data_IF_473278937433
#
_entry.id   IF_473278937433
#
_cell.length_a   1.000
_cell.length_b   1.000
_cell.length_c   1.000
_cell.angle_alpha   90.00
_cell.angle_beta   90.00
_cell.angle_gamma   90.00
#
_symmetry.space_group_name_H-M   'P 1'
#
loop_
_entity.id
_entity.type
_entity.pdbx_description
1 polymer ?
#
# COMPACT_ATOMS: atom_id res chain seq x y z
N UNK A 1 -21.35 -17.35 -14.22
CA UNK A 1 -20.16 -17.59 -13.89
C UNK A 1 -19.06 -17.07 -15.24
N UNK A 2 -19.23 -15.83 -15.29
CA UNK A 2 -17.92 -15.59 -16.10
C UNK A 2 -17.36 -13.82 -15.80
N UNK A 3 -16.07 -14.27 -15.32
CA UNK A 3 -15.13 -13.42 -15.40
C UNK A 3 -14.65 -12.87 -17.18
N UNK A 4 -14.86 -11.53 -16.83
CA UNK A 4 -14.85 -10.91 -17.20
C UNK A 4 -13.60 -10.03 -17.60
N UNK A 5 -12.53 -10.29 -18.22
CA UNK A 5 -11.15 -10.25 -17.96
C UNK A 5 -11.02 -8.87 -18.93
N UNK A 6 -11.13 -7.62 -18.49
CA UNK A 6 -10.90 -6.45 -19.11
C UNK A 6 -9.60 -6.02 -19.83
N UNK A 7 -9.61 -6.22 -20.83
CA UNK A 7 -8.24 -5.84 -22.28
C UNK A 7 -8.02 -4.41 -22.61
N UNK A 8 -7.32 -3.89 -22.52
CA UNK A 8 -7.09 -2.31 -23.10
C UNK A 8 -6.84 -2.33 -24.56
N UNK A 9 -7.64 -1.49 -25.24
CA UNK A 9 -7.76 -1.37 -26.36
C UNK A 9 -6.51 -0.93 -27.04
N UNK A 10 -5.89 -2.02 -28.06
CA UNK A 10 -4.85 -1.44 -28.94
C UNK A 10 -5.31 -0.73 -30.22
N UNK A 11 -4.89 0.59 -30.11
CA UNK A 11 -4.89 1.46 -31.39
C UNK A 11 -3.94 1.84 -31.96
N UNK A 12 -2.72 2.46 -32.46
CA UNK A 12 -2.59 2.54 -33.90
C UNK A 12 -1.23 1.88 -34.43
N UNK A 13 -1.37 1.17 -35.90
CA UNK A 13 -0.51 0.96 -36.50
C UNK A 13 -0.48 1.48 -38.31
N UNK A 14 0.59 2.10 -38.30
CA UNK A 14 1.02 2.11 -39.87
C UNK A 14 1.36 4.17 -40.56
N UNK A 15 1.86 4.43 -40.93
CA UNK A 15 2.61 4.63 -41.77
C UNK A 15 3.77 5.94 -41.55
N UNK A 16 4.89 5.27 -42.18
CA UNK A 16 5.66 5.74 -43.13
C UNK A 16 7.36 5.31 -43.35
N UNK A 17 7.59 4.35 -43.75
CA UNK A 17 8.80 4.06 -43.70
C UNK A 17 9.26 4.61 -45.08
N UNK A 18 10.59 4.72 -45.42
CA UNK A 18 11.29 5.12 -46.66
C UNK A 18 11.46 6.73 -46.32
N UNK A 19 12.48 7.53 -45.87
CA UNK A 19 13.33 8.58 -46.23
C UNK A 19 14.38 8.94 -45.28
N UNK A 20 14.89 7.99 -44.19
CA UNK A 20 15.87 8.35 -43.24
C UNK A 20 17.21 7.32 -43.25
N UNK A 21 17.54 6.62 -44.75
CA UNK A 21 18.52 5.28 -44.60
C UNK A 21 19.78 6.34 -45.04
N UNK A 22 19.89 7.82 -45.57
CA UNK A 22 21.02 8.12 -45.44
C UNK A 22 21.68 9.22 -45.27
N UNK A 23 21.33 9.61 -43.72
CA UNK A 23 21.50 10.33 -42.99
C UNK A 23 22.24 9.78 -42.02
N UNK A 24 21.82 8.49 -41.84
CA UNK A 24 22.49 7.57 -40.71
C UNK A 24 24.05 7.55 -40.61
N UNK A 25 24.73 7.36 -41.75
CA UNK A 25 25.81 7.38 -42.30
C UNK A 25 27.33 7.91 -41.50
N UNK A 26 26.89 9.53 -41.64
CA UNK A 26 27.69 10.58 -41.58
C UNK A 26 27.79 11.19 -40.23
N UNK A 27 27.09 10.44 -39.33
CA UNK A 27 26.57 10.86 -38.00
C UNK A 27 27.39 9.77 -36.70
N UNK A 28 27.42 8.52 -37.51
CA UNK A 28 28.61 7.43 -36.54
C UNK A 28 29.98 7.97 -36.23
N UNK A 29 30.59 8.97 -37.20
CA UNK A 29 31.88 8.74 -37.05
C UNK A 29 32.73 10.06 -36.49
N UNK A 30 31.16 11.03 -35.76
CA UNK A 30 31.72 12.17 -34.84
C UNK A 30 31.31 11.35 -33.32
N UNK A 31 30.96 10.49 -33.08
CA UNK A 31 30.54 10.53 -31.90
C UNK A 31 31.20 9.32 -31.10
N UNK A 32 32.57 9.50 -31.55
CA UNK A 32 33.82 7.98 -30.91
C UNK A 32 34.38 8.97 -29.89
N UNK A 33 34.26 10.18 -29.46
CA UNK A 33 35.44 10.99 -28.75
C UNK A 33 34.71 11.84 -27.41
N UNK A 34 33.20 11.46 -27.01
CA UNK A 34 33.03 12.08 -25.95
C UNK A 34 32.71 11.13 -24.94
N UNK A 35 32.90 9.67 -24.94
CA UNK A 35 32.25 9.26 -23.72
C UNK A 35 33.04 9.23 -22.56
N UNK A 36 32.37 10.18 -21.77
CA UNK A 36 32.71 10.53 -20.40
C UNK A 36 31.46 9.54 -19.91
N UNK A 37 31.42 8.39 -20.05
CA UNK A 37 31.15 7.15 -18.83
C UNK A 37 31.62 7.99 -17.50
N UNK A 38 30.68 8.67 -17.33
CA UNK A 38 31.14 8.68 -15.57
C UNK A 38 30.23 7.75 -15.04
N UNK A 39 31.03 6.76 -14.78
CA UNK A 39 30.16 5.69 -13.79
C UNK A 39 29.68 6.56 -12.68
N UNK A 40 29.20 6.12 -12.56
CA UNK A 40 28.01 6.92 -11.16
C UNK A 40 28.79 5.15 -9.71
N UNK A 41 29.54 6.34 -8.82
CA UNK A 41 30.01 5.43 -7.96
C UNK A 41 29.00 5.17 -7.43
N UNK A 42 28.72 4.33 -7.16
CA UNK A 42 27.89 3.05 -6.65
C UNK A 42 27.56 3.61 -4.83
N UNK A 43 27.62 3.47 -3.86
CA UNK A 43 27.82 3.68 -2.83
C UNK A 43 27.80 2.48 -2.14
N UNK A 44 29.12 2.46 -0.85
CA UNK A 44 28.97 1.43 -0.11
C UNK A 44 28.32 1.30 0.80
N UNK A 45 27.17 2.68 1.27
CA UNK A 45 26.32 2.55 1.70
C UNK A 45 25.16 3.56 1.39
N UNK A 46 23.78 3.64 1.63
CA UNK A 46 22.76 4.35 1.34
C UNK A 46 23.08 5.46 1.62
N UNK A 47 22.57 7.18 0.90
CA UNK A 47 22.48 8.27 1.13
C UNK A 47 20.10 7.61 1.84
N UNK A 48 20.39 8.39 2.89
CA UNK A 48 19.56 8.20 3.66
C UNK A 48 18.39 9.03 3.99
N UNK A 49 17.02 9.08 4.17
CA UNK A 49 16.52 10.14 4.65
C UNK A 49 15.67 9.48 5.64
N UNK A 50 14.68 9.83 6.65
CA UNK A 50 13.94 9.44 7.50
C UNK A 50 12.89 10.42 8.09
N UNK A 51 11.98 10.79 8.38
CA UNK A 51 11.27 11.17 9.32
C UNK A 51 9.97 10.67 9.07
N UNK A 52 8.92 11.28 10.31
CA UNK A 52 8.23 10.79 11.09
C UNK A 52 6.81 11.28 10.37
N UNK A 53 6.05 10.69 9.57
CA UNK A 53 4.51 11.33 8.68
C UNK A 53 3.54 9.94 8.56
N UNK A 54 2.87 10.52 8.93
CA UNK A 54 1.48 9.18 8.28
C UNK A 54 1.36 8.44 9.91
N UNK A 55 1.04 9.02 10.54
CA UNK A 55 1.81 8.02 12.19
C UNK A 55 2.27 6.99 12.02
N UNK A 56 3.70 7.07 11.09
CA UNK A 56 4.42 6.36 11.14
C UNK A 56 6.20 6.66 10.94
N UNK A 57 7.31 5.64 11.35
CA UNK A 57 8.96 6.35 10.92
C UNK A 57 8.22 6.11 9.43
N UNK A 58 8.95 6.97 8.47
CA UNK A 58 9.05 6.93 6.93
C UNK A 58 10.67 6.81 6.38
N UNK A 59 11.16 5.93 5.68
CA UNK A 59 12.61 5.79 5.60
C UNK A 59 12.36 5.55 4.23
N UNK A 60 13.60 6.40 3.56
CA UNK A 60 14.07 6.22 1.62
C UNK A 60 15.60 6.33 1.80
N UNK A 61 15.93 4.77 1.55
CA UNK A 61 17.44 4.34 1.79
C UNK A 61 17.87 4.48 -0.04
N UNK A 62 18.63 5.20 -0.59
CA UNK A 62 18.68 4.97 -1.90
C UNK A 62 20.96 4.83 -2.14
N UNK A 63 20.51 3.67 -3.03
CA UNK A 63 22.24 3.17 -3.42
C UNK A 63 22.14 3.45 -4.34
N UNK A 64 21.42 4.84 -5.68
CA UNK A 64 22.14 5.30 -6.43
C UNK A 64 22.44 6.77 -5.75
N UNK A 65 23.92 7.26 -6.62
CA UNK A 65 23.89 8.50 -5.93
C UNK A 65 23.47 9.45 -6.98
N UNK A 66 22.27 10.10 -6.04
CA UNK A 66 21.85 11.11 -6.04
C UNK A 66 21.61 12.60 -5.30
N UNK A 67 21.15 13.33 -5.55
CA UNK A 67 21.33 14.40 -4.68
C UNK A 67 20.40 14.00 -3.29
N UNK A 68 20.45 14.35 -2.06
CA UNK A 68 19.75 14.28 -1.22
C UNK A 68 18.35 14.93 -1.06
N UNK A 69 18.44 16.04 -1.64
CA UNK A 69 16.94 16.97 -2.17
C UNK A 69 16.11 16.27 -2.44
N UNK A 70 16.79 15.69 -3.63
CA UNK A 70 15.27 14.21 -4.29
C UNK A 70 14.76 13.05 -3.47
N UNK A 71 15.54 13.13 -2.18
CA UNK A 71 14.95 11.79 -1.48
C UNK A 71 13.85 12.52 -0.44
N UNK A 72 14.52 13.70 -0.11
CA UNK A 72 13.70 14.51 0.61
C UNK A 72 12.24 15.25 0.05
N UNK A 73 12.11 15.56 -1.16
CA UNK A 73 11.15 16.38 -1.45
C UNK A 73 9.82 14.47 -1.82
N UNK A 74 10.73 13.43 -2.36
CA UNK A 74 10.15 12.33 -2.09
C UNK A 74 9.30 12.32 -1.19
N UNK A 75 9.85 12.24 0.30
CA UNK A 75 9.49 12.20 1.53
C UNK A 75 8.63 13.09 1.22
N UNK A 76 8.44 14.31 0.99
CA UNK A 76 7.62 15.27 0.83
C UNK A 76 6.00 14.74 0.19
N UNK A 77 5.98 13.62 -0.66
CA UNK A 77 4.53 13.40 -1.19
C UNK A 77 3.70 12.54 0.21
N UNK A 78 4.46 12.05 1.26
CA UNK A 78 3.92 11.96 2.25
C UNK A 78 3.18 12.73 2.74
N UNK A 79 3.26 13.99 2.90
CA UNK A 79 2.40 14.99 3.20
C UNK A 79 1.57 15.97 2.40
N UNK A 80 1.71 15.35 0.87
CA UNK A 80 0.75 15.82 0.01
C UNK A 80 -0.54 15.05 -0.11
N UNK A 81 -0.36 13.96 0.05
CA UNK A 81 -1.41 12.78 0.42
C UNK A 81 -1.83 12.53 1.21
N UNK A 82 -1.38 13.04 3.28
CA UNK A 82 -1.85 13.03 3.59
C UNK A 82 -2.69 14.11 3.88
N UNK A 83 -2.61 15.18 3.11
CA UNK A 83 -3.96 15.94 2.75
C UNK A 83 -5.01 15.48 1.83
N UNK A 84 -4.69 14.67 1.23
CA UNK A 84 -6.05 13.87 0.67
C UNK A 84 -6.88 12.89 1.41
N UNK A 85 -5.86 12.09 1.63
CA UNK A 85 -5.92 10.79 2.42
C UNK A 85 -6.19 10.77 4.17
N UNK A 86 -5.90 11.67 4.68
CA UNK A 86 -6.09 11.50 6.10
C UNK A 86 -7.77 11.70 6.20
N UNK A 87 -8.57 11.12 7.02
CA UNK A 87 -9.48 11.21 7.88
C UNK A 87 -9.82 12.05 9.31
N UNK A 88 -8.42 12.34 9.78
CA UNK A 88 -8.62 12.70 11.24
C UNK A 88 -8.29 14.55 10.96
N UNK A 89 -7.28 14.58 10.19
CA UNK A 89 -6.78 15.92 9.23
C UNK A 89 -7.82 16.91 8.61
N UNK A 90 -8.56 17.72 9.41
CA UNK A 90 -9.24 18.60 9.39
C UNK A 90 -9.14 19.41 8.33
N UNK A 91 -7.94 19.71 6.94
CA UNK A 91 -7.87 20.02 6.20
C UNK A 91 -7.61 19.24 5.05
N UNK A 92 -7.84 18.19 5.22
CA UNK A 92 -7.74 16.86 4.21
C UNK A 92 -9.00 16.88 3.66
N UNK A 93 -8.91 16.14 1.89
CA UNK A 93 -10.25 15.66 1.15
C UNK A 93 -11.12 15.08 1.75
N UNK A 94 -10.05 13.86 2.37
CA UNK A 94 -11.35 12.94 2.71
C UNK A 94 -11.91 13.36 3.95
N UNK A 95 -11.51 14.18 4.82
CA UNK A 95 -11.81 15.03 6.27
C UNK A 95 -12.95 15.55 5.77
N UNK A 96 -13.03 16.02 4.60
CA UNK A 96 -13.94 17.24 3.89
C UNK A 96 -15.54 16.04 3.49
N UNK A 97 -15.01 15.34 2.49
CA UNK A 97 -15.44 14.17 2.44
C UNK A 97 -16.59 13.34 3.34
N UNK A 98 -15.86 13.10 4.77
CA UNK A 98 -16.32 12.46 5.73
C UNK A 98 -17.32 13.58 6.19
N UNK A 99 -17.42 14.42 5.97
CA UNK A 99 -17.89 15.56 7.01
C UNK A 99 -19.17 16.54 6.24
N UNK A 100 -19.42 16.46 5.21
CA UNK A 100 -20.24 16.44 3.97
C UNK A 100 -19.89 18.12 3.63
N UNK A 101 -18.43 18.24 3.58
CA UNK A 101 -18.36 19.80 2.95
C UNK A 101 -18.03 19.73 1.80
N UNK A 102 -17.95 18.82 1.15
CA UNK A 102 -17.59 18.48 -0.56
C UNK A 102 -17.64 17.19 -0.89
N UNK A 103 -18.37 17.50 -2.11
CA UNK A 103 -18.58 15.90 -3.04
C UNK A 103 -17.63 16.04 -4.43
N UNK A 104 -16.79 17.23 -4.70
CA UNK A 104 -16.09 17.05 -5.68
C UNK A 104 -14.47 16.60 -5.12
N UNK A 105 -14.22 15.74 -5.50
CA UNK A 105 -13.03 15.04 -5.23
C UNK A 105 -11.79 14.98 -6.52
N UNK A 106 -10.46 15.64 -5.84
CA UNK A 106 -9.16 14.94 -6.70
C UNK A 106 -9.66 13.24 -7.70
N UNK A 107 -8.29 13.37 -8.46
CA UNK A 107 -8.09 12.03 -9.32
C UNK A 107 -7.62 11.05 -8.19
N UNK A 108 -6.75 11.59 -7.67
CA UNK A 108 -5.73 10.69 -6.49
C UNK A 108 -7.19 9.73 -5.46
N UNK A 109 -7.83 11.02 -4.91
CA UNK A 109 -8.97 10.47 -4.21
C UNK A 109 -9.75 8.96 -4.46
N UNK A 110 -10.39 9.59 -6.05
CA UNK A 110 -11.19 9.11 -6.37
C UNK A 110 -10.62 7.72 -6.79
N UNK A 111 -9.41 7.57 -7.17
CA UNK A 111 -8.44 6.13 -7.61
C UNK A 111 -8.58 5.43 -6.49
N UNK A 112 -7.96 5.66 -5.21
CA UNK A 112 -7.72 5.57 -4.27
C UNK A 112 -9.24 4.78 -3.19
N UNK A 113 -10.37 5.35 -3.41
CA UNK A 113 -12.07 5.02 -2.85
C UNK A 113 -12.61 3.92 -4.11
N UNK A 114 -12.30 4.47 -5.65
CA UNK A 114 -12.60 2.94 -6.20
C UNK A 114 -12.04 1.76 -6.09
N UNK A 115 -10.21 1.60 -5.54
CA UNK A 115 -9.91 0.46 -5.76
C UNK A 115 -10.21 0.01 -4.31
N UNK A 116 -10.48 1.21 -3.12
CA UNK A 116 -11.46 0.56 -1.97
C UNK A 116 -12.14 0.25 -1.59
N UNK A 117 -13.37 0.57 -3.11
CA UNK A 117 -14.83 -0.74 -2.94
C UNK A 117 -14.52 -1.34 -4.10
N UNK A 118 -13.72 -1.73 -4.78
CA UNK A 118 -13.04 -3.10 -4.81
C UNK A 118 -12.72 -4.09 -4.52
N UNK A 119 -12.07 -3.36 -3.55
CA UNK A 119 -11.64 -5.01 -2.15
C UNK A 119 -12.67 -4.92 -1.38
N UNK A 120 -13.75 -4.14 -1.11
CA UNK A 120 -14.68 -4.16 -0.07
C UNK A 120 -15.63 -5.35 -0.97
N UNK A 121 -15.55 -5.08 -2.10
CA UNK A 121 -16.93 -5.90 -2.89
C UNK A 121 -15.99 -7.25 -2.82
N UNK A 122 -14.71 -7.40 -3.71
CA UNK A 122 -13.79 -9.10 -3.59
C UNK A 122 -14.05 -9.95 -2.25
N UNK A 123 -13.76 -8.84 -1.31
CA UNK A 123 -14.14 -9.43 0.38
C UNK A 123 -15.71 -9.79 0.71
N UNK A 124 -16.37 -9.76 0.00
CA UNK A 124 -17.93 -9.44 0.02
C UNK A 124 -18.28 -8.61 1.59
N UNK A 125 -17.65 -7.70 1.42
CA UNK A 125 -17.63 -6.73 3.27
C UNK A 125 -17.19 -6.65 3.84
N UNK A 126 -16.18 -7.83 4.12
CA UNK A 126 -15.00 -8.51 5.06
C UNK A 126 -13.97 -7.42 5.12
N UNK A 127 -13.94 -6.79 4.41
CA UNK A 127 -12.96 -5.39 4.33
C UNK A 127 -14.17 -4.90 3.37
N UNK A 128 -14.34 -3.18 4.31
CA UNK A 128 -14.90 -2.28 4.23
C UNK A 128 -14.59 -0.89 4.31
N UNK A 129 -14.52 0.10 3.40
CA UNK A 129 -13.62 1.47 3.76
C UNK A 129 -14.41 2.30 4.24
N UNK A 130 -15.98 1.82 4.38
CA UNK A 130 -16.94 2.56 5.66
C UNK A 130 -16.63 2.44 6.60
N UNK A 131 -15.63 1.64 7.36
CA UNK A 131 -15.37 0.83 8.79
C UNK A 131 -15.09 2.11 9.81
N UNK A 132 -14.35 3.21 8.65
CA UNK A 132 -14.52 4.99 9.56
C UNK A 132 -15.48 5.21 10.72
N UNK A 133 -16.46 4.56 10.31
CA UNK A 133 -17.71 4.90 11.45
C UNK A 133 -17.41 4.35 12.43
N UNK A 134 -17.47 3.34 12.86
CA UNK A 134 -16.70 2.44 13.82
C UNK A 134 -15.12 2.81 14.57
N UNK A 135 -14.24 2.19 13.55
CA UNK A 135 -12.75 2.55 14.17
C UNK A 135 -12.76 3.94 14.37
N UNK A 136 -13.07 5.16 14.22
CA UNK A 136 -13.09 6.85 14.83
C UNK A 136 -13.59 6.29 16.64
N UNK A 137 -14.08 4.98 16.96
CA UNK A 137 -14.69 4.98 18.41
C UNK A 137 -13.25 4.40 19.36
N UNK A 138 -12.65 3.78 18.25
CA UNK A 138 -11.32 3.10 18.89
C UNK A 138 -9.52 3.83 18.76
N UNK A 139 -8.99 4.13 20.23
CA UNK A 139 -8.22 4.90 20.11
C UNK A 139 -6.54 3.58 20.32
N UNK A 140 -6.32 3.28 19.48
CA UNK A 140 -5.24 1.99 19.66
C UNK A 140 -3.72 3.11 20.03
N UNK A 141 -4.09 4.50 19.44
CA UNK A 141 -2.92 5.05 19.70
C UNK A 141 -2.41 6.02 21.15
N UNK A 142 -3.27 6.07 21.65
CA UNK A 142 -3.42 6.58 23.09
C UNK A 142 -2.74 6.14 24.45
N UNK A 143 -1.86 6.43 25.81
CA UNK A 143 -1.75 5.76 26.38
C UNK A 143 -2.68 4.89 27.00
N UNK A 144 -3.82 5.47 27.19
CA UNK A 144 -4.67 4.70 28.17
C UNK A 144 -6.07 3.69 26.74
N UNK A 145 -5.97 3.17 26.16
CA UNK A 145 -6.76 2.42 25.23
C UNK A 145 -7.71 2.31 26.02
N UNK A 146 -9.39 2.08 25.76
CA UNK A 146 -10.16 1.70 26.22
C UNK A 146 -10.95 0.82 24.98
N UNK A 147 -12.21 0.16 25.53
CA UNK A 147 -12.87 -0.82 24.54
C UNK A 147 -14.38 0.34 24.49
N UNK A 148 -14.90 0.67 23.62
CA UNK A 148 -15.74 1.59 23.46
C UNK A 148 -17.10 0.73 23.49
N UNK A 149 -17.98 1.73 24.12
CA UNK A 149 -19.30 1.34 24.94
C UNK A 149 -19.62 0.38 23.62
N UNK A 150 -20.48 -0.97 24.18
CA UNK A 150 -21.12 -1.64 22.78
C UNK A 150 -21.97 -1.19 22.03
N UNK A 151 -23.05 0.06 22.79
CA UNK A 151 -24.27 0.50 22.02
C UNK A 151 -23.20 1.42 21.36
N UNK A 152 -22.91 2.13 21.60
CA UNK A 152 -21.65 3.41 20.55
C UNK A 152 -21.53 2.33 19.27
N UNK A 153 -20.64 1.50 19.22
CA UNK A 153 -20.29 0.50 18.59
C UNK A 153 -21.82 -0.49 17.77
N UNK A 154 -22.62 -0.39 18.23
CA UNK A 154 -23.51 -0.87 17.44
C UNK A 154 -24.60 0.39 16.72
N UNK A 155 -24.51 1.47 17.16
CA UNK A 155 -25.09 2.78 16.42
C UNK A 155 -24.11 2.71 15.29
N UNK A 156 -22.67 2.71 15.30
CA UNK A 156 -21.93 2.50 14.48
C UNK A 156 -22.21 2.36 13.03
N UNK A 157 -22.13 0.90 13.74
CA UNK A 157 -22.66 -0.52 13.01
C UNK A 157 -23.69 -0.22 11.69
N UNK A 158 -24.33 0.62 12.31
CA UNK A 158 -25.39 1.22 11.52
C UNK A 158 -24.84 1.84 9.76
N UNK A 159 -23.99 2.80 10.15
CA UNK A 159 -23.06 3.62 9.01
C UNK A 159 -21.39 2.74 8.09
N UNK A 160 -22.06 1.50 8.59
CA UNK A 160 -20.75 0.36 7.45
C UNK A 160 -21.50 -0.18 6.53
N UNK A 161 -21.76 0.40 5.16
CA UNK A 161 -21.84 -0.59 4.09
C UNK A 161 -21.15 0.15 2.74
N UNK A 162 -20.52 -0.20 2.31
CA UNK A 162 -19.99 0.18 1.11
C UNK A 162 -20.15 0.31 -0.08
N UNK A 163 -21.82 -0.40 -0.15
CA UNK A 163 -22.39 -0.77 -1.19
C UNK A 163 -23.45 0.81 -1.55
N UNK A 164 -23.28 1.68 -0.64
CA UNK A 164 -23.95 3.42 -0.12
C UNK A 164 -22.78 4.19 -0.58
N UNK A 165 -21.71 4.00 -1.14
CA UNK A 165 -20.54 4.71 -1.45
C UNK A 165 -20.81 4.58 -3.16
N UNK A 166 -20.98 5.83 -3.71
CA UNK A 166 -20.63 6.07 -5.43
C UNK A 166 -20.20 7.09 -5.77
N UNK A 167 -19.71 6.68 -6.97
CA UNK A 167 -18.60 7.43 -7.85
C UNK A 167 -18.87 8.28 -8.88
N UNK A 168 -19.05 8.84 -9.13
CA UNK A 168 -19.47 9.84 -10.72
C UNK A 168 -18.66 10.86 -11.57
N UNK A 169 -18.57 10.86 -12.66
CA UNK A 169 -17.88 12.33 -13.32
C UNK A 169 -18.17 12.52 -14.35
N UNK A 170 -18.10 14.49 -14.10
CA UNK A 170 -19.09 14.92 -14.75
C UNK A 170 -18.51 14.61 -16.28
N UNK A 171 -19.25 15.79 -17.20
CA UNK A 171 -19.03 15.50 -18.60
C UNK A 171 -17.62 16.43 -19.01
N UNK A 172 -17.23 17.19 -18.14
CA UNK A 172 -15.81 18.38 -17.58
C UNK A 172 -14.81 17.20 -17.62
N UNK A 173 -14.53 16.07 -16.67
CA UNK A 173 -14.31 15.19 -15.97
C UNK A 173 -13.96 15.35 -14.52
N UNK A 174 -14.55 16.21 -14.28
CA UNK A 174 -14.67 16.17 -12.20
C UNK A 174 -15.23 15.33 -11.68
N UNK A 175 -14.06 14.94 -10.86
CA UNK A 175 -14.58 13.46 -10.11
C UNK A 175 -15.83 14.23 -8.99
N UNK A 176 -16.60 12.90 -8.49
CA UNK A 176 -18.05 13.56 -7.09
C UNK A 176 -18.14 11.74 -6.46
N UNK A 177 -18.29 11.94 -5.36
CA UNK A 177 -18.79 11.26 -4.38
C UNK A 177 -20.05 11.45 -4.05
N UNK A 178 -20.63 10.35 -3.47
CA UNK A 178 -21.56 10.51 -2.92
C UNK A 178 -21.52 9.57 -1.86
N UNK A 179 -21.96 10.02 -0.67
CA UNK A 179 -22.00 8.95 0.54
C UNK A 179 -23.15 9.22 1.40
N UNK A 180 -23.97 8.88 2.21
CA UNK A 180 -25.09 9.32 3.05
C UNK A 180 -24.64 9.99 4.25
N UNK A 181 -25.63 10.67 5.18
CA UNK A 181 -24.80 11.46 5.95
C UNK A 181 -25.04 10.18 7.21
N UNK A 182 -23.63 10.56 8.40
CA UNK A 182 -23.04 9.34 9.08
C UNK A 182 -22.04 8.18 8.58
N UNK A 183 -22.08 7.97 7.43
CA UNK A 183 -21.02 7.56 6.49
C UNK A 183 -19.38 7.93 6.86
N UNK A 184 -18.47 7.15 7.38
CA UNK A 184 -17.74 7.65 7.59
C UNK A 184 -16.50 6.75 6.44
N UNK A 185 -15.33 7.13 5.45
CA UNK A 185 -14.34 6.66 4.90
C UNK A 185 -13.11 7.08 5.61
N UNK A 186 -12.75 5.34 5.36
CA UNK A 186 -11.37 5.05 6.41
C UNK A 186 -10.36 4.24 4.72
N UNK A 187 -9.34 4.99 4.80
CA UNK A 187 -8.90 4.26 3.31
C UNK A 187 -6.96 4.12 4.40
N UNK A 188 -6.95 3.94 5.30
CA UNK A 188 -6.07 3.78 6.04
C UNK A 188 -5.35 2.28 5.67
N UNK A 189 -5.76 1.50 5.48
CA UNK A 189 -5.57 0.02 4.94
C UNK A 189 -4.96 -0.02 3.78
N UNK A 190 -5.14 0.58 3.00
CA UNK A 190 -4.65 0.93 1.36
C UNK A 190 -3.85 2.04 1.31
N UNK A 191 -3.85 3.29 2.12
CA UNK A 191 -2.89 4.43 1.49
C UNK A 191 -1.54 4.43 1.55
N UNK A 192 -1.05 3.62 2.23
CA UNK A 192 0.42 3.38 2.26
C UNK A 192 0.79 3.10 1.24
N UNK A 193 0.27 1.67 0.41
CA UNK A 193 0.64 1.44 -0.40
C UNK A 193 0.82 2.17 -1.90
N UNK A 194 -0.32 3.02 -2.19
CA UNK A 194 -0.40 3.80 -3.23
C UNK A 194 0.76 4.95 -2.94
N UNK A 195 0.81 5.60 -1.61
CA UNK A 195 2.11 6.68 -1.29
C UNK A 195 3.11 6.07 -1.64
N UNK A 196 3.54 4.50 -1.55
CA UNK A 196 4.40 4.15 -1.95
C UNK A 196 5.43 3.80 -3.27
N UNK A 197 3.82 3.57 -3.86
CA UNK A 197 4.02 4.04 -5.68
C UNK A 197 4.37 5.13 -6.10
N UNK A 198 3.52 6.05 -5.69
CA UNK A 198 3.82 7.30 -6.09
C UNK A 198 5.50 7.63 -5.94
N UNK A 199 5.86 7.30 -4.78
CA UNK A 199 7.24 7.73 -4.49
C UNK A 199 8.16 6.76 -4.96
N UNK A 200 7.76 5.63 -5.29
CA UNK A 200 8.46 5.31 -6.20
C UNK A 200 8.52 5.77 -7.40
N UNK A 201 7.41 5.84 -8.20
CA UNK A 201 7.61 6.69 -9.87
C UNK A 201 8.41 8.23 -9.69
N UNK A 202 8.29 8.54 -8.29
CA UNK A 202 9.31 9.81 -8.67
C UNK A 202 10.44 9.91 -8.40
N UNK A 203 11.02 8.67 -7.90
CA UNK A 203 12.43 8.33 -7.51
C UNK A 203 13.00 8.16 -8.78
N UNK A 204 12.56 7.10 -9.73
CA UNK A 204 12.41 6.54 -10.98
C UNK A 204 12.87 7.67 -11.93
N UNK A 205 11.41 8.35 -12.04
CA UNK A 205 11.96 9.79 -13.32
C UNK A 205 12.62 11.19 -12.38
N UNK A 206 13.52 10.48 -11.11
CA UNK A 206 14.77 11.38 -10.73
C UNK A 206 15.73 11.05 -10.82
N UNK A 207 15.98 9.50 -11.57
CA UNK A 207 17.19 8.67 -11.98
C UNK A 207 18.07 7.75 -10.77
N UNK A 208 16.70 7.77 -9.57
CA UNK A 208 16.71 6.15 -8.98
C UNK A 208 16.83 5.16 -9.21
N UNK A 209 17.84 4.38 -9.38
CA UNK A 209 17.94 2.92 -10.23
C UNK A 209 17.62 1.92 -8.71
N UNK A 210 18.15 2.06 -7.88
CA UNK A 210 18.31 1.38 -6.62
C UNK A 210 17.65 2.13 -5.27
N UNK A 211 16.86 1.67 -4.45
CA UNK A 211 16.04 1.83 -3.73
C UNK A 211 15.45 1.15 -2.73
N UNK A 212 15.15 1.22 -1.01
CA UNK A 212 13.93 0.64 -0.47
C UNK A 212 13.36 1.81 0.11
N UNK A 213 11.94 1.97 -0.17
CA UNK A 213 11.63 3.00 0.60
C UNK A 213 10.63 2.19 2.00
N UNK A 214 10.14 2.33 3.05
CA UNK A 214 9.58 1.72 3.70
C UNK A 214 8.92 2.90 4.70
N UNK A 215 7.46 2.40 4.54
CA UNK A 215 6.17 3.56 4.94
C UNK A 215 5.91 2.83 6.03
N UNK A 216 6.44 2.87 7.44
CA UNK A 216 5.77 1.78 8.89
C UNK A 216 6.04 0.12 8.95
N UNK A 217 6.46 -0.28 7.73
CA UNK A 217 6.52 -1.81 7.29
C UNK A 217 5.78 -1.92 6.49
N UNK A 218 5.45 -1.22 5.62
CA UNK A 218 5.02 -1.55 3.84
C UNK A 218 6.40 -1.06 3.63
N UNK A 219 7.08 -2.03 2.46
CA UNK A 219 8.64 -1.86 2.25
C UNK A 219 8.10 -2.02 0.85
N UNK A 220 9.24 -1.29 -0.28
CA UNK A 220 9.22 -1.46 -1.67
C UNK A 220 10.50 -1.26 -2.10
N UNK A 221 11.15 -1.93 -3.43
CA UNK A 221 12.23 -1.98 -3.46
C UNK A 221 12.23 -1.60 -5.08
N UNK A 222 13.73 -0.95 -4.91
CA UNK A 222 13.87 -0.09 -6.70
C UNK A 222 15.05 -0.93 -7.05
N UNK A 223 14.81 -2.10 -8.04
CA UNK A 223 15.99 -2.38 -8.70
C UNK A 223 16.56 -3.63 -7.25
N UNK A 224 17.94 -3.87 -8.20
CA UNK A 224 18.72 -4.79 -6.67
C UNK A 224 19.68 -3.86 -6.71
N UNK A 225 20.37 -5.07 -5.50
CA UNK A 225 21.64 -4.37 -5.17
C UNK A 225 22.60 -4.46 -6.44
N UNK A 226 23.79 -3.62 -6.11
CA UNK A 226 24.89 -3.40 -7.03
C UNK A 226 25.21 -4.44 -7.91
N UNK A 227 25.68 -5.76 -6.63
CA UNK A 227 26.19 -7.17 -7.46
C UNK A 227 24.72 -7.95 -8.07
N UNK A 228 24.35 -7.48 -8.50
CA UNK A 228 23.05 -8.15 -9.21
C UNK A 228 22.53 -9.03 -8.04
N UNK A 229 22.53 -8.98 -6.62
CA UNK A 229 21.31 -9.81 -6.11
C UNK A 229 20.74 -8.70 -4.75
N UNK A 230 19.04 -9.46 -4.76
CA UNK A 230 18.39 -9.19 -4.76
C UNK A 230 18.68 -8.37 -3.10
N UNK A 231 17.63 -7.82 -2.56
CA UNK A 231 17.74 -7.12 -1.19
C UNK A 231 16.88 -7.62 -0.15
N UNK A 232 17.65 -8.05 1.20
CA UNK A 232 16.90 -8.73 1.94
C UNK A 232 16.38 -7.87 2.82
N UNK A 233 15.20 -8.13 2.89
CA UNK A 233 13.69 -7.53 3.52
C UNK A 233 13.02 -8.66 4.63
N UNK A 234 13.56 -8.04 5.76
CA UNK A 234 13.46 -9.20 7.51
C UNK A 234 11.78 -8.59 7.30
N UNK A 235 10.41 -9.85 7.47
CA UNK A 235 9.66 -9.57 7.90
C UNK A 235 9.34 -9.55 9.59
N UNK A 236 9.28 -8.86 10.48
CA UNK A 236 9.06 -8.61 11.91
C UNK A 236 8.41 -10.11 12.38
N UNK A 237 8.45 -10.75 13.47
CA UNK A 237 7.98 -11.59 14.32
C UNK A 237 6.79 -10.94 15.19
N UNK A 238 5.67 -11.16 14.87
CA UNK A 238 4.89 -10.62 15.92
C UNK A 238 5.07 -10.86 17.51
N UNK A 239 4.77 -9.97 17.83
CA UNK A 239 5.13 -10.11 19.54
C UNK A 239 6.28 -10.03 20.30
N UNK A 240 7.63 -10.15 19.17
CA UNK A 240 8.77 -9.71 19.81
C UNK A 240 9.58 -8.20 19.69
N UNK A 241 10.05 -8.03 21.02
CA UNK A 241 10.59 -6.32 21.28
C UNK A 241 11.40 -6.30 20.05
N UNK A 242 12.56 -7.08 19.60
CA UNK A 242 13.58 -6.25 18.58
C UNK A 242 14.47 -7.54 18.41
N UNK A 243 14.95 -7.66 16.64
CA UNK A 243 16.12 -8.20 16.42
C UNK A 243 15.69 -9.88 15.62
N UNK A 244 14.23 -10.26 16.34
CA UNK A 244 13.64 -11.62 15.80
C UNK A 244 12.90 -11.34 14.73
N UNK A 245 13.02 -11.98 13.16
CA UNK A 245 12.47 -11.94 12.27
C UNK A 245 11.43 -13.37 11.80
N UNK A 246 10.52 -13.40 11.20
CA UNK A 246 9.01 -14.25 11.00
C UNK A 246 9.99 -15.21 9.37
N UNK A 247 10.66 -14.18 8.61
CA UNK A 247 11.13 -14.54 7.09
C UNK A 247 12.16 -13.68 7.07
N UNK A 248 13.03 -14.03 6.26
CA UNK A 248 13.96 -13.19 5.00
C UNK A 248 13.80 -13.36 3.96
N UNK A 249 12.90 -12.59 3.41
CA UNK A 249 12.64 -11.67 1.82
C UNK A 249 13.34 -11.37 1.14
N UNK A 250 14.26 -12.02 0.12
CA UNK A 250 14.70 -11.84 -1.55
C UNK A 250 14.12 -10.91 -2.18
N UNK A 251 14.49 -9.63 -2.36
CA UNK A 251 12.84 -8.82 -3.25
C UNK A 251 13.73 -7.75 -4.19
N UNK A 252 13.19 -8.30 -5.25
CA UNK A 252 14.00 -7.14 -6.72
C UNK A 252 12.71 -6.62 -7.16
N UNK A 253 12.42 -5.02 -7.15
CA UNK A 253 11.41 -4.53 -7.75
C UNK A 253 10.50 -4.87 -7.13
N UNK A 254 9.86 -5.55 -6.29
CA UNK A 254 8.48 -6.16 -5.91
C UNK A 254 8.31 -5.51 -4.37
N UNK A 255 7.63 -5.07 -3.70
CA UNK A 255 7.05 -5.13 -2.46
C UNK A 255 6.68 -5.87 -1.57
N UNK A 256 6.99 -5.60 -0.23
CA UNK A 256 6.35 -6.34 1.26
C UNK A 256 5.70 -6.12 2.22
N UNK A 257 4.17 -5.87 2.23
CA UNK A 257 3.37 -5.19 2.66
C UNK A 257 3.07 -5.97 3.77
N UNK A 258 3.03 -6.44 5.40
CA UNK A 258 2.48 -6.90 6.08
C UNK A 258 1.13 -5.95 7.03
N UNK A 259 0.14 -7.04 6.85
CA UNK A 259 -0.97 -6.28 8.29
C UNK A 259 -1.17 -7.38 9.26
N UNK A 260 -0.55 -7.45 10.15
CA UNK A 260 -0.53 -7.75 11.88
C UNK A 260 -1.37 -7.06 12.85
N UNK A 261 -1.67 -8.20 13.62
CA UNK A 261 -2.77 -7.59 14.78
C UNK A 261 -1.69 -7.40 15.74
N UNK A 262 -0.20 -7.23 15.64
CA UNK A 262 0.82 -6.73 16.78
C UNK A 262 1.47 -5.59 16.22
N UNK A 263 0.64 -4.68 15.31
CA UNK A 263 0.97 -3.36 14.75
C UNK A 263 0.43 -1.93 15.51
N UNK A 264 -0.73 -2.35 16.15
CA UNK A 264 -1.47 -1.70 16.88
C UNK A 264 -2.82 -2.09 18.07
N UNK A 265 -2.63 -2.69 18.86
CA UNK A 265 -3.30 -3.24 20.52
C UNK A 265 -3.41 -2.91 21.33
N UNK A 266 -4.11 -4.27 22.20
CA UNK A 266 -3.87 -3.30 23.95
C UNK A 266 -4.32 -4.60 24.07
N UNK A 267 -4.24 -4.70 25.83
CA UNK A 267 -4.54 -5.86 26.65
C UNK A 267 -6.03 -4.54 27.20
N UNK A 268 -7.33 -4.80 27.59
CA UNK A 268 -7.98 -4.68 28.86
C UNK A 268 -7.52 -5.41 29.81
N UNK A 269 -8.44 -4.68 30.81
CA UNK A 269 -8.20 -4.86 32.36
C UNK A 269 -8.34 -6.32 32.75
N UNK A 270 -9.35 -6.90 32.36
CA UNK A 270 -9.75 -8.20 32.08
C UNK A 270 -8.75 -9.34 31.12
N UNK A 271 -8.03 -8.64 30.74
CA UNK A 271 -6.70 -9.19 29.87
C UNK A 271 -7.17 -9.85 28.48
N UNK A 272 -8.29 -9.24 27.52
CA UNK A 272 -8.87 -9.29 26.74
C UNK A 272 -7.68 -9.07 25.64
N UNK A 273 -7.48 -9.17 24.81
CA UNK A 273 -6.96 -9.20 23.32
C UNK A 273 -7.80 -7.99 22.23
N UNK A 274 -6.88 -6.31 22.17
CA UNK A 274 -7.78 -5.81 20.74
C UNK A 274 -7.35 -4.95 20.13
N UNK A 275 -7.51 -5.58 19.16
CA UNK A 275 -6.36 -5.01 17.69
C UNK A 275 -6.88 -4.40 16.75
N UNK A 276 -6.38 -3.40 15.93
CA UNK A 276 -7.04 -2.20 15.29
C UNK A 276 -7.88 -3.06 13.72
N UNK A 277 -7.44 -4.35 13.19
CA UNK A 277 -8.10 -4.77 12.25
C UNK A 277 -9.67 -5.27 12.35
N UNK A 278 -10.61 -4.13 12.13
CA UNK A 278 -11.95 -4.87 12.64
C UNK A 278 -13.04 -5.26 11.56
N UNK A 279 -13.90 -5.88 12.43
CA UNK A 279 -14.74 -6.61 11.42
C UNK A 279 -15.90 -5.56 11.20
N UNK A 280 -16.05 -5.24 9.96
CA UNK A 280 -17.34 -4.90 9.42
C UNK A 280 -19.11 -5.14 10.28
N UNK A 281 -18.99 -6.51 10.41
CA UNK A 281 -20.34 -7.42 10.78
C UNK A 281 -20.32 -7.17 12.38
N UNK A 282 -19.44 -6.95 13.25
CA UNK A 282 -19.25 -6.78 14.74
C UNK A 282 -18.95 -5.70 15.51
N UNK A 283 -17.99 -4.56 14.90
CA UNK A 283 -17.61 -3.68 14.77
C UNK A 283 -16.27 -3.84 16.27
N UNK A 284 -15.70 -4.93 16.19
CA UNK A 284 -14.60 -5.40 17.21
C UNK A 284 -13.30 -6.22 16.60
N UNK A 285 -12.20 -6.02 16.91
CA UNK A 285 -11.37 -6.70 16.36
C UNK A 285 -11.82 -8.16 15.62
N UNK A 286 -11.12 -8.34 14.63
CA UNK A 286 -11.26 -9.69 13.87
C UNK A 286 -10.33 -10.88 14.77
N UNK A 287 -11.28 -12.13 15.23
CA UNK A 287 -10.54 -13.47 15.52
C UNK A 287 -10.65 -14.27 14.75
N UNK A 288 -9.83 -14.83 13.86
CA UNK A 288 -9.72 -15.93 12.70
C UNK A 288 -8.19 -16.60 12.82
N UNK A 289 -7.82 -16.25 14.03
CA UNK A 289 -6.48 -16.78 14.29
C UNK A 289 -5.23 -16.47 13.53
N UNK A 290 -5.59 -15.46 12.78
CA UNK A 290 -4.24 -14.94 12.23
C UNK A 290 -3.79 -13.73 12.72
N UNK A 291 -2.49 -13.61 13.27
CA UNK A 291 -1.28 -12.84 13.46
C UNK A 291 -0.71 -12.02 12.70
N UNK A 292 -0.74 -12.33 11.36
CA UNK A 292 0.39 -11.52 10.04
C UNK A 292 -0.27 -12.42 8.81
N UNK A 293 -0.56 -11.38 7.84
CA UNK A 293 -0.73 -11.80 6.50
C UNK A 293 0.90 -10.40 5.63
N UNK A 294 1.37 -11.23 5.56
CA UNK A 294 2.62 -10.93 4.35
C UNK A 294 2.02 -10.70 2.45
N UNK A 295 2.49 -9.74 2.20
CA UNK A 295 1.94 -10.00 0.64
C UNK A 295 3.09 -9.47 -0.19
N UNK A 296 3.56 -10.39 -0.73
CA UNK A 296 4.92 -10.11 -2.36
C UNK A 296 3.97 -9.75 -3.32
N UNK A 297 4.17 -7.91 -4.32
CA UNK A 297 3.43 -7.59 -5.11
C UNK A 297 4.64 -6.88 -5.86
N UNK A 298 4.20 -6.45 -7.06
CA UNK A 298 5.22 -5.58 -8.00
C UNK A 298 4.34 -4.32 -7.48
N UNK A 299 3.10 -3.81 -7.39
CA UNK A 299 2.42 -2.87 -6.92
C UNK A 299 2.54 -2.76 -5.45
N UNK A 300 2.83 -1.85 -4.71
CA UNK A 300 3.20 -1.41 -2.91
C UNK A 300 1.55 -1.63 -3.00
N UNK A 301 -0.03 -0.85 -3.43
CA UNK A 301 -1.01 -0.22 -3.35
C UNK A 301 -1.71 -1.59 -3.63
N UNK A 302 -1.26 -2.57 -4.23
CA UNK A 302 -2.18 -3.84 -4.36
C UNK A 302 -1.45 -4.92 -2.95
N UNK A 303 -0.56 -4.65 -2.62
CA UNK A 303 0.16 -5.05 -1.37
C UNK A 303 -0.69 -5.00 -0.26
N UNK A 304 -0.64 -3.71 0.14
CA UNK A 304 -1.48 -2.94 1.03
C UNK A 304 -2.96 -3.28 1.16
N UNK A 305 -3.71 -3.84 -0.04
CA UNK A 305 -4.96 -4.04 0.06
C UNK A 305 -5.42 -4.95 0.15
N UNK A 306 -4.17 -6.25 -0.53
CA UNK A 306 -4.22 -7.92 -0.58
C UNK A 306 -4.32 -8.13 0.90
N UNK A 307 -2.79 -7.59 2.11
CA UNK A 307 -2.90 -7.85 3.19
C UNK A 307 -3.64 -7.83 4.25
N UNK A 308 -4.17 -7.00 3.99
CA UNK A 308 -5.53 -6.47 4.46
C UNK A 308 -6.94 -7.23 4.90
N UNK A 309 -7.29 -7.48 3.06
CA UNK A 309 -8.19 -8.19 2.61
C UNK A 309 -8.31 -9.64 3.14
N UNK A 310 -6.57 -10.06 2.45
CA UNK A 310 -6.55 -11.49 3.00
C UNK A 310 -6.42 -12.01 4.44
N UNK A 311 -6.22 -10.91 4.88
CA UNK A 311 -6.47 -11.25 6.70
C UNK A 311 -7.36 -11.06 7.20
N UNK A 312 -8.53 -10.38 6.87
CA UNK A 312 -10.18 -10.19 7.02
C UNK A 312 -10.65 -11.74 6.19
N UNK A 313 -10.37 -12.28 5.18
CA UNK A 313 -11.05 -13.45 4.74
C UNK A 313 -10.10 -14.80 5.19
N UNK A 314 -9.22 -14.50 6.39
CA UNK A 314 -8.81 -15.62 6.97
C UNK A 314 -7.79 -16.68 6.13
N UNK A 315 -7.13 -17.45 6.38
CA UNK A 315 -6.22 -18.39 6.07
C UNK A 315 -6.54 -18.88 4.57
N UNK A 316 -7.48 -19.97 4.72
CA UNK A 316 -8.11 -20.99 3.67
C UNK A 316 -8.92 -19.89 2.41
N UNK A 317 -9.63 -18.58 2.34
CA UNK A 317 -10.54 -17.94 1.40
C UNK A 317 -8.85 -16.94 1.35
N UNK A 318 -8.04 -16.49 1.86
CA UNK A 318 -7.34 -15.42 1.63
C UNK A 318 -6.12 -16.18 0.92
N UNK A 319 -5.58 -17.78 0.79
CA UNK A 319 -4.88 -18.22 0.56
C UNK A 319 -5.42 -18.58 -0.65
N UNK A 320 -6.94 -19.16 -1.25
CA UNK A 320 -7.08 -19.22 -2.76
C UNK A 320 -7.36 -18.04 -3.48
N UNK A 321 -7.78 -17.00 -2.90
CA UNK A 321 -7.46 -15.29 -3.29
C UNK A 321 -5.94 -15.21 -3.73
N UNK A 322 -5.37 -15.54 -2.94
CA UNK A 322 -3.60 -15.13 -3.62
C UNK A 322 -3.09 -16.20 -4.44
N UNK A 323 -3.65 -17.65 -4.60
CA UNK A 323 -3.22 -18.40 -5.48
C UNK A 323 -3.71 -18.43 -6.80
N UNK A 324 -4.84 -17.71 -6.84
CA UNK A 324 -6.04 -17.50 -7.87
C UNK A 324 -4.89 -16.26 -8.41
N UNK A 325 -4.02 -15.51 -8.07
CA UNK A 325 -3.65 -13.91 -8.72
C UNK A 325 -1.85 -14.37 -9.25
N UNK A 326 -1.97 -13.54 -10.54
CA UNK A 326 -0.70 -13.97 -10.59
C UNK A 326 0.16 -12.93 -10.44
N UNK A 327 1.50 -13.42 -10.50
CA UNK A 327 2.51 -12.58 -9.55
C UNK A 327 2.59 -11.61 -8.23
N UNK A 328 1.74 -12.65 -7.58
CA UNK A 328 1.37 -12.14 -6.33
C UNK A 328 1.90 -13.30 -5.56
N UNK A 329 2.27 -13.17 -4.08
CA UNK A 329 2.52 -13.81 -3.21
C UNK A 329 2.18 -13.63 -1.97
N UNK A 330 2.10 -14.48 -0.86
CA UNK A 330 1.67 -14.38 0.04
C UNK A 330 2.69 -15.52 1.55
N UNK A 331 2.68 -14.71 2.83
CA UNK A 331 2.94 -15.47 3.81
C UNK A 331 2.27 -15.39 4.93
N UNK A 332 0.98 -16.01 5.45
CA UNK A 332 0.19 -15.97 6.61
C UNK A 332 1.20 -16.56 7.86
N UNK A 333 0.59 -16.41 8.75
CA UNK A 333 1.54 -16.35 10.26
C UNK A 333 -0.18 -16.83 11.09
N UNK A 334 -0.41 -17.82 12.08
CA UNK A 334 -1.13 -18.01 12.65
C UNK A 334 -0.42 -17.41 14.26
N UNK A 335 -1.74 -17.27 15.37
CA UNK A 335 -1.35 -17.05 16.88
C UNK A 335 -0.28 -18.43 17.14
N UNK A 336 -0.51 -19.28 16.82
CA UNK A 336 0.41 -20.48 17.15
C UNK A 336 1.47 -20.34 16.63
N UNK A 337 1.75 -19.56 15.69
CA UNK A 337 3.14 -19.12 15.22
C UNK A 337 3.57 -19.92 13.72
N UNK A 338 2.47 -20.95 13.66
CA UNK A 338 2.80 -21.82 12.40
C UNK A 338 2.82 -20.49 11.11
N UNK A 339 3.64 -21.23 9.77
CA UNK A 339 3.63 -19.98 8.68
C UNK A 339 3.40 -21.33 7.79
N UNK A 340 2.03 -20.40 6.62
CA UNK A 340 1.36 -21.03 5.61
C UNK A 340 2.25 -20.42 4.49
N UNK A 341 2.64 -20.77 3.63
CA UNK A 341 2.75 -19.72 2.43
C UNK A 341 1.84 -20.13 0.73
N UNK A 342 2.00 -19.32 -0.18
CA UNK A 342 1.50 -19.46 -1.47
C UNK A 342 2.10 -20.42 -1.76
N UNK A 343 1.93 -20.96 -3.40
CA UNK A 343 2.35 -21.66 -4.39
C UNK A 343 3.58 -21.43 -4.62
N UNK A 344 3.89 -19.96 -4.94
CA UNK A 344 5.24 -19.82 -5.14
C UNK A 344 5.81 -18.55 -4.27
N UNK A 345 5.36 -18.76 -3.25
CA UNK A 345 6.35 -17.55 -2.24
C UNK A 345 7.56 -17.72 -1.99
N UNK A 346 8.14 -19.27 -1.80
CA UNK A 346 8.91 -19.92 -1.08
C UNK A 346 10.39 -19.47 -2.53
N UNK A 347 9.66 -19.06 -3.79
CA UNK A 347 10.77 -18.54 -4.81
C UNK A 347 11.89 -17.16 -3.98
N UNK A 348 11.10 -16.71 -3.01
CA UNK A 348 11.52 -15.44 -2.46
C UNK A 348 12.03 -15.73 -0.76
N UNK A 349 12.13 -17.27 0.16
CA UNK A 349 13.06 -17.62 0.72
C UNK A 349 14.05 -18.38 0.42
N UNK A 350 15.29 -18.61 0.86
CA UNK A 350 16.76 -19.23 0.82
C UNK A 350 15.89 -20.35 1.57
#
# INVERSE_FOLDING_TARGET
NNLVILQKPAHLRHRTASLVLCIVIINCMLSALTGCNSKKLALSSPISVTDYKLNTYVQIDSYTNVNKNVLSDALGLCDYYEHIFSRTLETSELYKVNTQQTTAISDELYELIELGLYYSQLSYGAFDITIGSVSRLWDFNTDTPDVPDSSAIADALAYVDYTKVSLSTDNDGTHHISIPDGYCLDLGAIAKGYIADKIKAYLIDNGVERAIINLGGNVLCIGQKRNGSDFNIAVKKPFTETGEYMEVLHINDYSVVSSGTYERYFYSDDGTFYHHILNPATGYPYDNNLCDVTIISSESTVGDCLSTTCFVLGLDDGMKLINSLEGIEAVFMTNDGSKYYSDNAKAYIN
#
